data_IF_038510702896
#
_entry.id   IF_038510702896
#
_cell.length_a   1.000
_cell.length_b   1.000
_cell.length_c   1.000
_cell.angle_alpha   90.00
_cell.angle_beta   90.00
_cell.angle_gamma   90.00
#
_symmetry.space_group_name_H-M   'P 1'
#
loop_
_entity.id
_entity.type
_entity.pdbx_description
1 polymer ?
#
# COMPACT_ATOMS: atom_id res chain seq x y z
N UNK A 1 14.43 -4.32 -9.61
CA UNK A 1 13.17 -3.42 -8.79
C UNK A 1 12.42 -4.70 -7.50
N UNK A 2 11.84 -4.54 -6.72
CA UNK A 2 11.39 -5.68 -5.97
C UNK A 2 10.02 -5.01 -5.46
N UNK A 3 8.66 -5.45 -5.30
CA UNK A 3 8.02 -5.54 -4.61
C UNK A 3 7.42 -6.34 -3.24
N UNK A 4 7.46 -5.67 -2.26
CA UNK A 4 6.86 -6.14 -0.89
C UNK A 4 5.36 -5.78 -0.95
N UNK A 5 4.47 -6.96 -0.46
CA UNK A 5 3.45 -7.17 0.02
C UNK A 5 2.36 -5.90 1.12
N UNK A 6 1.63 -5.77 1.13
CA UNK A 6 0.85 -5.21 2.00
C UNK A 6 0.97 -5.58 3.50
N UNK A 7 1.65 -4.94 4.77
CA UNK A 7 1.87 -5.64 5.93
C UNK A 7 3.19 -6.23 6.28
N UNK A 8 4.05 -6.07 4.96
CA UNK A 8 5.64 -6.59 5.22
C UNK A 8 6.17 -6.22 6.40
N UNK A 9 5.91 -5.55 7.04
CA UNK A 9 6.27 -4.83 8.59
C UNK A 9 6.22 -5.97 9.43
N UNK A 10 4.28 -6.45 9.67
CA UNK A 10 4.20 -7.68 10.41
C UNK A 10 2.53 -7.16 9.72
N UNK A 11 2.01 -8.27 11.00
CA UNK A 11 0.56 -8.33 10.86
C UNK A 11 -0.22 -8.45 12.44
N UNK A 12 -0.41 -7.41 12.49
CA UNK A 12 -1.20 -7.04 13.98
C UNK A 12 -2.66 -7.63 14.21
N UNK A 13 -2.41 -8.02 15.73
CA UNK A 13 -3.50 -9.00 16.28
C UNK A 13 -4.85 -7.62 16.92
N UNK A 14 -4.83 -6.57 17.47
CA UNK A 14 -5.42 -5.79 17.62
C UNK A 14 -4.88 -4.46 17.80
N UNK A 15 -5.19 -3.29 18.14
CA UNK A 15 -4.89 -1.92 17.73
C UNK A 15 -3.81 -1.23 18.71
N UNK A 16 -3.41 -1.75 19.95
CA UNK A 16 -2.73 -1.67 20.65
C UNK A 16 -1.72 -2.07 20.19
N UNK A 17 -1.60 -3.28 19.52
CA UNK A 17 -0.02 -3.83 19.14
C UNK A 17 -0.15 -3.25 17.81
N UNK A 18 -1.11 -2.72 17.16
CA UNK A 18 -0.92 -1.89 15.61
C UNK A 18 0.24 -0.60 15.95
N UNK A 19 -0.32 0.00 16.81
CA UNK A 19 -0.01 1.36 17.11
C UNK A 19 1.39 1.36 17.82
N UNK A 20 1.29 0.02 18.65
CA UNK A 20 2.61 0.09 19.31
C UNK A 20 3.74 -0.35 18.52
N UNK A 21 3.94 -1.27 17.27
CA UNK A 21 4.42 -1.73 16.26
C UNK A 21 4.87 -0.75 15.38
N UNK A 22 3.71 0.25 14.98
CA UNK A 22 4.32 1.10 14.42
C UNK A 22 4.89 1.87 14.19
N UNK A 23 5.86 2.00 12.59
CA UNK A 23 6.82 2.85 12.45
C UNK A 23 6.78 4.37 11.93
N UNK A 24 7.92 4.92 12.00
CA UNK A 24 8.11 6.48 11.37
C UNK A 24 8.82 5.80 9.71
N UNK A 25 8.64 6.90 9.34
CA UNK A 25 9.56 6.30 7.70
C UNK A 25 11.16 6.79 7.66
N UNK A 26 11.26 6.89 9.51
CA UNK A 26 12.52 7.69 9.10
C UNK A 26 13.37 6.92 10.09
N UNK A 27 12.60 5.99 11.03
CA UNK A 27 12.84 4.98 11.83
C UNK A 27 13.96 3.67 12.07
N UNK A 28 14.82 3.07 11.87
CA UNK A 28 15.35 1.86 12.64
C UNK A 28 15.51 0.92 11.24
N UNK A 29 13.95 0.69 11.39
CA UNK A 29 13.37 -0.44 10.76
C UNK A 29 13.11 -0.47 9.60
N UNK A 30 12.59 0.80 8.91
CA UNK A 30 12.78 1.59 7.38
C UNK A 30 13.79 1.78 6.81
N UNK A 31 14.80 1.97 7.75
CA UNK A 31 16.94 2.65 7.35
C UNK A 31 17.23 1.32 6.96
N UNK A 32 16.88 0.30 7.74
CA UNK A 32 17.48 -1.18 7.29
C UNK A 32 16.85 -1.47 5.86
N UNK A 33 16.13 -1.28 5.17
CA UNK A 33 15.54 -1.19 3.68
C UNK A 33 15.91 -0.06 2.56
N UNK A 34 16.54 1.21 3.50
CA UNK A 34 17.14 2.30 2.25
C UNK A 34 18.68 1.38 2.50
N UNK A 35 19.17 1.19 3.52
CA UNK A 35 20.46 0.53 3.48
C UNK A 35 20.52 -1.04 2.33
N UNK A 36 19.51 -1.66 2.65
CA UNK A 36 19.21 -2.71 1.45
C UNK A 36 19.26 -2.58 0.21
N UNK A 37 18.58 -1.28 -0.06
CA UNK A 37 18.37 -0.88 -1.60
C UNK A 37 19.51 -0.27 -2.28
N UNK A 38 20.12 0.42 -1.43
CA UNK A 38 21.67 0.84 -1.64
C UNK A 38 23.01 0.02 -1.66
N UNK A 39 22.76 -0.55 -0.85
CA UNK A 39 24.54 -2.31 -0.96
C UNK A 39 23.89 -3.46 -2.37
N UNK A 40 22.57 -3.69 -2.74
CA UNK A 40 22.03 -4.23 -3.55
C UNK A 40 22.37 -3.39 -4.98
N UNK A 41 22.08 -2.00 -4.89
CA UNK A 41 21.39 -1.27 -6.15
C UNK A 41 20.59 -1.77 -6.71
N UNK A 42 19.75 -1.66 -5.84
CA UNK A 42 17.76 -1.77 -6.23
C UNK A 42 16.88 -0.98 -5.54
N UNK A 43 15.65 -0.92 -6.65
CA UNK A 43 14.67 -0.47 -5.96
C UNK A 43 13.54 -1.09 -5.52
N UNK A 44 13.07 -0.36 -4.26
CA UNK A 44 11.98 -1.13 -3.31
C UNK A 44 10.76 -0.52 -3.49
N UNK A 45 9.80 -1.30 -3.64
CA UNK A 45 8.24 -0.69 -3.16
C UNK A 45 7.89 -1.58 -2.08
N UNK A 46 7.91 -0.51 -0.91
CA UNK A 46 7.39 -1.25 0.03
C UNK A 46 5.67 -0.94 0.17
N UNK A 47 5.54 -1.93 0.15
CA UNK A 47 3.90 -2.11 -0.33
C UNK A 47 2.32 -1.89 0.50
N UNK A 48 2.90 -1.45 1.79
CA UNK A 48 2.54 -0.88 3.09
C UNK A 48 2.75 -1.07 4.05
N UNK A 49 3.41 -0.65 4.79
CA UNK A 49 3.58 -0.40 6.34
C UNK A 49 2.58 0.37 7.34
N UNK A 50 2.79 0.21 8.70
CA UNK A 50 1.68 0.85 9.36
C UNK A 50 2.55 1.86 9.47
N UNK A 51 2.39 2.86 9.03
CA UNK A 51 3.10 4.16 9.06
C UNK A 51 2.56 5.32 10.51
N UNK A 52 3.71 5.36 11.49
CA UNK A 52 3.31 5.88 12.61
C UNK A 52 2.39 7.30 12.60
N UNK A 53 1.47 7.44 13.01
CA UNK A 53 1.26 9.01 12.94
C UNK A 53 1.08 9.32 14.91
N UNK A 54 1.12 10.72 15.26
CA UNK A 54 1.16 11.31 16.56
C UNK A 54 0.31 11.27 17.40
N UNK A 55 -1.03 9.79 17.22
CA UNK A 55 -2.22 9.96 18.04
C UNK A 55 -2.56 8.18 18.09
N UNK A 56 -3.88 7.83 18.07
CA UNK A 56 -4.60 6.88 18.55
C UNK A 56 -4.92 5.34 17.19
N UNK A 57 -3.85 5.98 15.79
CA UNK A 57 -4.36 5.72 14.69
C UNK A 57 -3.15 5.69 14.31
N UNK A 58 -2.72 4.74 12.66
CA UNK A 58 -1.77 4.69 11.79
C UNK A 58 -1.96 5.14 10.65
N UNK A 59 -1.45 5.22 9.56
CA UNK A 59 -1.21 5.09 8.09
C UNK A 59 -0.98 4.05 7.77
N UNK A 60 -1.68 3.37 6.64
CA UNK A 60 -1.38 2.17 5.86
C UNK A 60 -0.45 3.18 4.27
N UNK A 61 0.70 2.67 4.75
CA UNK A 61 1.59 3.68 3.52
C UNK A 61 2.78 2.85 2.51
N UNK A 62 2.42 2.99 1.58
CA UNK A 62 3.18 2.46 0.28
C UNK A 62 4.43 3.20 0.16
N UNK A 63 5.72 3.10 -0.12
CA UNK A 63 7.08 3.14 -0.08
C UNK A 63 7.15 2.92 -1.41
N UNK A 64 8.11 3.98 -2.05
CA UNK A 64 8.62 3.91 -3.44
C UNK A 64 10.33 4.40 -2.92
N UNK A 65 11.50 3.32 -2.76
CA UNK A 65 12.71 3.64 -2.55
C UNK A 65 13.92 3.60 -3.58
N UNK A 66 14.70 4.42 -4.07
CA UNK A 66 15.51 4.16 -5.34
C UNK A 66 16.60 3.19 -4.71
N UNK A 67 17.84 2.99 -5.47
CA UNK A 67 18.86 2.37 -5.51
C UNK A 67 19.79 3.32 -4.44
N UNK A 68 19.50 4.58 -4.21
CA UNK A 68 20.40 5.53 -3.52
C UNK A 68 20.18 5.69 -1.62
N UNK A 69 18.55 4.71 -1.52
CA UNK A 69 17.98 4.68 -0.27
C UNK A 69 16.65 6.10 -0.35
N UNK A 70 16.78 7.00 -1.40
CA UNK A 70 15.85 7.80 -1.00
C UNK A 70 14.46 7.61 -1.71
N UNK A 71 13.36 7.98 -1.05
CA UNK A 71 12.11 8.02 -1.06
C UNK A 71 11.77 8.27 -2.32
N UNK A 72 11.17 7.90 -3.12
CA UNK A 72 10.71 8.43 -4.78
C UNK A 72 9.40 8.74 -4.70
N UNK A 73 8.65 7.97 -3.83
CA UNK A 73 7.39 8.09 -3.82
C UNK A 73 6.47 7.74 -2.57
N UNK A 74 5.86 8.61 -1.33
CA UNK A 74 5.11 7.83 -0.56
C UNK A 74 3.08 7.42 -0.80
N UNK A 75 2.24 6.76 -0.85
CA UNK A 75 1.08 7.00 -0.90
C UNK A 75 0.64 5.98 0.41
N UNK A 76 -0.70 6.88 0.55
CA UNK A 76 -1.21 6.56 1.93
C UNK A 76 -2.38 5.49 1.83
N UNK A 77 -2.80 4.69 1.93
CA UNK A 77 -4.61 4.11 1.06
C UNK A 77 -5.31 4.64 1.42
N UNK A 78 -6.28 5.25 0.42
CA UNK A 78 -7.34 6.04 -0.05
C UNK A 78 -8.46 5.44 0.73
N UNK A 79 -8.78 4.56 0.44
CA UNK A 79 -9.86 3.50 0.47
C UNK A 79 -9.36 2.06 1.73
N UNK A 80 -9.97 2.39 3.23
CA UNK A 80 -9.86 1.73 4.26
C UNK A 80 -11.30 0.43 4.07
N UNK A 81 -10.61 -0.84 4.25
CA UNK A 81 -11.71 -2.01 4.28
C UNK A 81 -12.51 -1.88 5.63
N UNK A 82 -14.01 -1.16 5.74
CA UNK A 82 -15.16 -1.13 6.32
C UNK A 82 -15.80 -2.10 5.89
N UNK A 83 -16.52 -3.10 6.13
CA UNK A 83 -17.16 -4.50 6.47
C UNK A 83 -18.31 -4.28 7.98
N UNK A 84 -19.44 -3.82 7.60
CA UNK A 84 -20.64 -4.63 9.15
C UNK A 84 -21.39 -5.32 8.56
N UNK A 85 -21.65 -6.41 8.29
CA UNK A 85 -22.88 -7.09 8.19
C UNK A 85 -23.40 -8.21 9.24
N UNK A 86 -24.38 -7.55 9.65
CA UNK A 86 -24.90 -7.86 10.53
C UNK A 86 -25.19 -9.35 11.05
N UNK A 87 -24.70 -10.22 11.99
CA UNK A 87 -24.64 -11.18 12.57
C UNK A 87 -23.91 -12.20 11.95
N UNK A 88 -22.76 -11.90 11.04
CA UNK A 88 -21.40 -12.52 10.40
C UNK A 88 -20.37 -11.89 10.40
N UNK A 89 -19.97 -10.58 10.12
CA UNK A 89 -18.90 -10.24 10.09
C UNK A 89 -18.54 -8.47 10.45
N UNK A 90 -17.72 -8.31 11.47
CA UNK A 90 -17.44 -6.74 11.64
C UNK A 90 -16.30 -7.00 11.61
N UNK A 91 -15.54 -5.89 10.42
CA UNK A 91 -14.29 -5.66 10.08
C UNK A 91 -14.07 -4.19 10.05
N UNK A 92 -13.51 -2.92 10.83
CA UNK A 92 -13.57 -1.79 10.76
C UNK A 92 -12.21 -1.57 10.70
N UNK A 93 -11.10 -1.56 9.39
CA UNK A 93 -10.05 -1.11 9.02
C UNK A 93 -9.48 0.45 9.71
N UNK A 94 -10.81 1.17 9.53
CA UNK A 94 -11.22 2.73 10.26
C UNK A 94 -10.67 2.86 11.69
N UNK A 95 -10.89 1.83 12.92
CA UNK A 95 -10.55 1.97 13.83
C UNK A 95 -9.73 2.00 14.16
N UNK A 96 -8.30 1.73 13.34
CA UNK A 96 -6.77 1.76 13.48
C UNK A 96 -6.14 2.19 12.24
N UNK A 97 -6.52 2.58 11.16
CA UNK A 97 -5.63 3.30 10.36
C UNK A 97 -6.67 4.48 10.01
N UNK A 98 -5.49 5.61 9.50
CA UNK A 98 -6.52 6.66 8.98
C UNK A 98 -6.33 6.76 7.81
N UNK A 99 -7.60 7.06 6.55
CA UNK A 99 -7.28 7.28 5.06
C UNK A 99 -6.14 8.06 4.56
N UNK A 100 -5.66 8.05 3.59
CA UNK A 100 -4.86 9.28 2.82
C UNK A 100 -5.70 10.17 2.71
N UNK A 101 -5.43 10.90 2.01
CA UNK A 101 -5.95 12.44 1.75
C UNK A 101 -5.98 12.62 0.44
N UNK A 102 -4.86 12.63 -0.43
CA UNK A 102 -4.56 12.53 -1.58
C UNK A 102 -4.08 11.43 -2.54
N UNK A 103 -4.52 11.58 -4.00
CA UNK A 103 -4.18 10.28 -5.03
C UNK A 103 -2.38 11.16 -5.12
N UNK A 104 -1.56 10.26 -4.76
CA UNK A 104 -0.06 10.27 -5.40
C UNK A 104 -0.11 10.02 -6.61
N UNK A 105 0.92 11.48 -7.33
CA UNK A 105 0.87 11.47 -8.90
C UNK A 105 2.13 10.04 -8.73
N UNK A 106 1.51 9.07 -10.43
CA UNK A 106 2.81 8.32 -10.65
C UNK A 106 4.13 8.50 -10.60
N UNK A 107 4.88 7.81 -10.52
CA UNK A 107 6.45 8.03 -10.48
C UNK A 107 7.01 7.64 -11.36
N UNK A 108 8.35 7.59 -11.65
CA UNK A 108 9.28 7.04 -12.54
C UNK A 108 10.22 6.63 -12.29
N UNK A 109 10.43 5.24 -12.73
CA UNK A 109 11.19 3.75 -11.74
C UNK A 109 11.83 3.49 -13.26
N UNK A 110 12.93 2.79 -12.69
CA UNK A 110 13.38 2.05 -13.72
C UNK A 110 12.91 0.69 -14.59
N UNK A 111 11.54 0.28 -13.77
CA UNK A 111 10.70 -0.78 -14.73
C UNK A 111 9.24 0.27 -15.40
N UNK A 112 9.72 1.13 -15.32
CA UNK A 112 8.21 2.66 -15.85
C UNK A 112 7.89 3.02 -15.10
N UNK A 113 6.85 4.08 -15.38
CA UNK A 113 5.98 4.78 -14.62
C UNK A 113 5.17 4.53 -13.73
N UNK A 114 5.15 4.30 -12.43
CA UNK A 114 4.03 3.10 -11.20
C UNK A 114 3.24 3.99 -10.24
N UNK A 115 2.29 4.06 -11.17
CA UNK A 115 0.84 4.28 -10.09
C UNK A 115 0.49 3.64 -9.05
N UNK A 116 0.55 4.50 -7.59
CA UNK A 116 0.37 3.72 -6.51
C UNK A 116 -0.57 2.93 -6.23
N UNK A 117 -1.09 2.13 -5.76
CA UNK A 117 -2.71 1.91 -4.67
C UNK A 117 -1.78 0.96 -3.16
N UNK A 118 -3.18 0.63 -2.82
CA UNK A 118 -3.14 -0.54 -1.69
C UNK A 118 -4.22 -1.19 -1.83
N UNK A 119 -4.22 -2.99 -1.79
CA UNK A 119 -5.42 -3.69 -1.46
C UNK A 119 -6.29 -3.24 -1.82
N UNK A 120 -7.58 -2.34 -0.81
CA UNK A 120 -8.69 -2.31 -1.20
C UNK A 120 -9.23 -0.98 -2.38
N UNK A 121 -8.19 -0.47 -2.71
CA UNK A 121 -8.14 0.56 -3.76
C UNK A 121 -8.69 -0.25 -4.89
N UNK A 122 -7.97 -1.68 -4.97
CA UNK A 122 -8.61 -2.24 -6.26
C UNK A 122 -10.01 -2.11 -6.92
N UNK A 123 -11.08 -2.15 -5.35
CA UNK A 123 -12.00 -2.22 -6.02
C UNK A 123 -12.62 -0.96 -6.86
N UNK A 124 -11.86 0.08 -6.42
CA UNK A 124 -12.64 1.83 -6.70
C UNK A 124 -11.70 1.96 -8.19
N UNK A 125 -12.45 1.43 -9.30
CA UNK A 125 -12.09 1.64 -10.63
C UNK A 125 -11.37 2.87 -11.18
N UNK A 126 -12.25 3.82 -10.60
CA UNK A 126 -11.69 6.02 -10.68
C UNK A 126 -10.57 5.52 -10.12
N UNK A 127 -9.87 5.21 -9.46
CA UNK A 127 -8.79 5.56 -8.74
C UNK A 127 -7.87 4.89 -9.93
N UNK A 128 -7.82 3.98 -10.48
CA UNK A 128 -6.96 3.11 -11.54
C UNK A 128 -7.07 4.51 -12.63
N UNK A 129 -8.08 4.60 -13.40
CA UNK A 129 -8.54 5.47 -14.47
C UNK A 129 -7.39 7.02 -13.87
N UNK A 130 -7.84 7.58 -13.14
CA UNK A 130 -7.18 8.79 -12.33
C UNK A 130 -4.96 8.49 -12.63
N UNK A 131 -4.86 7.47 -12.16
CA UNK A 131 -3.33 7.23 -12.15
C UNK A 131 -2.93 7.12 -13.69
N UNK A 132 -3.93 5.88 -14.46
CA UNK A 132 -3.60 6.37 -16.15
C UNK A 132 -3.33 7.84 -16.30
N UNK A 133 -4.30 8.14 -16.25
CA UNK A 133 -4.73 9.84 -16.91
C UNK A 133 -3.46 10.41 -15.88
N UNK A 134 -2.91 10.32 -15.78
CA UNK A 134 -1.66 11.22 -14.86
C UNK A 134 -0.40 10.31 -15.34
N UNK A 135 -0.46 9.43 -16.41
CA UNK A 135 0.88 8.53 -16.92
C UNK A 135 1.29 7.22 -16.91
N UNK A 136 0.68 6.71 -15.32
CA UNK A 136 0.60 5.46 -14.70
C UNK A 136 1.12 4.87 -16.40
N UNK A 137 1.95 3.95 -16.39
CA UNK A 137 2.03 2.61 -17.09
C UNK A 137 1.83 1.01 -16.47
N UNK A 138 2.46 1.50 -15.17
CA UNK A 138 1.98 0.20 -14.50
C UNK A 138 1.08 0.40 -13.28
N UNK A 139 0.00 -0.06 -12.50
CA UNK A 139 -0.90 0.34 -11.34
C UNK A 139 -0.60 -1.28 -10.30
N UNK A 140 0.23 -0.81 -9.14
CA UNK A 140 0.47 -1.77 -8.07
C UNK A 140 -0.65 -1.78 -6.66
N UNK A 141 -0.61 -3.12 -6.76
CA UNK A 141 -1.73 -3.12 -5.68
C UNK A 141 -1.33 -4.72 -4.63
N UNK A 142 -0.15 -4.24 -3.45
CA UNK A 142 0.17 -4.75 -3.11
C UNK A 142 -0.91 -4.86 -1.78
N UNK A 143 -1.01 -6.23 -1.77
CA UNK A 143 -2.60 -6.72 -0.90
C UNK A 143 -2.05 -7.56 0.55
N UNK A 144 -3.12 -7.52 1.27
CA UNK A 144 -2.99 -8.86 1.88
C UNK A 144 -4.75 -9.27 2.14
N UNK A 145 -4.79 -9.70 1.19
CA UNK A 145 -6.30 -10.16 0.91
C UNK A 145 -6.40 -11.20 2.12
N UNK A 146 -7.66 -11.34 2.66
CA UNK A 146 -8.81 -12.40 3.37
C UNK A 146 -8.84 -13.99 2.70
N UNK A 147 -8.02 -14.98 2.52
CA UNK A 147 -8.21 -15.89 2.05
C UNK A 147 -9.54 -16.19 1.42
N UNK A 148 -10.92 -15.86 2.04
CA UNK A 148 -12.18 -15.97 1.57
C UNK A 148 -12.52 -15.13 0.09
N UNK A 149 -12.24 -13.58 1.06
CA UNK A 149 -11.98 -12.29 -0.04
C UNK A 149 -11.42 -12.38 -1.28
N UNK A 150 -9.96 -12.95 -1.11
CA UNK A 150 -9.22 -13.55 -2.60
C UNK A 150 -9.53 -14.41 -3.40
N UNK A 151 -10.17 -15.42 -2.89
CA UNK A 151 -10.45 -16.62 -3.82
C UNK A 151 -11.86 -15.96 -4.99
N UNK A 152 -12.42 -15.04 -4.49
CA UNK A 152 -13.70 -14.80 -5.07
C UNK A 152 -13.64 -13.53 -5.91
N UNK A 153 -12.51 -12.98 -5.57
CA UNK A 153 -12.63 -11.57 -5.60
C UNK A 153 -11.14 -10.96 -6.54
N UNK A 154 -10.18 -11.25 -6.31
CA UNK A 154 -8.44 -11.26 -6.61
C UNK A 154 -8.74 -10.55 -7.73
N UNK A 155 -8.68 -11.94 -8.99
CA UNK A 155 -8.39 -12.10 -10.50
C UNK A 155 -9.54 -11.31 -10.80
N UNK A 156 -10.59 -11.51 -10.72
CA UNK A 156 -11.86 -10.70 -11.78
C UNK A 156 -11.56 -8.98 -11.20
N UNK A 157 -11.07 -8.53 -10.34
CA UNK A 157 -11.05 -7.19 -9.53
C UNK A 157 -9.83 -6.69 -10.62
N UNK A 158 -8.81 -7.69 -10.23
CA UNK A 158 -7.07 -7.05 -10.88
C UNK A 158 -7.39 -7.56 -12.42
N UNK A 159 -7.99 -7.66 -12.84
CA UNK A 159 -7.82 -8.58 -14.53
C UNK A 159 -8.78 -7.00 -14.72
N UNK A 160 -9.98 -6.84 -13.90
CA UNK A 160 -10.88 -5.37 -14.55
C UNK A 160 -9.74 -4.12 -14.62
N UNK A 161 -8.85 -4.08 -13.45
CA UNK A 161 -7.83 -2.94 -13.62
C UNK A 161 -6.60 -2.68 -14.27
N UNK A 162 -6.22 -4.42 -15.08
CA UNK A 162 -5.35 -4.18 -16.19
C UNK A 162 -5.57 -3.74 -17.27
N UNK A 163 -6.99 -3.99 -17.52
CA UNK A 163 -7.25 -3.31 -19.05
C UNK A 163 -7.95 -2.01 -19.37
N UNK A 164 -7.73 -1.32 -17.79
CA UNK A 164 -7.40 0.04 -18.17
C UNK A 164 -6.01 0.67 -18.66
N UNK A 165 -5.45 -0.33 -18.34
CA UNK A 165 -3.98 0.49 -18.86
C UNK A 165 -3.53 -0.60 -20.36
N UNK A 166 -3.97 0.52 -21.22
CA UNK A 166 -3.87 0.18 -22.52
C UNK A 166 -3.10 1.24 -23.41
#
# INVERSE_FOLDING_TARGET
>A
MIFLPECFDYVGRNKEETIKNSHAEDDDYIQRYRSLASELDIWLSLGGFHEKFTGTKVFNSHLIIDSNGQTRAKYRKLHLFDIDIPGKVRVKETDITMPGNAVTPPVSTPCGVLGLSTCYDLRFMHLSSILRSNGAQILTYPSAFTVTSGMDHWEVSFNSSASIIH
#
